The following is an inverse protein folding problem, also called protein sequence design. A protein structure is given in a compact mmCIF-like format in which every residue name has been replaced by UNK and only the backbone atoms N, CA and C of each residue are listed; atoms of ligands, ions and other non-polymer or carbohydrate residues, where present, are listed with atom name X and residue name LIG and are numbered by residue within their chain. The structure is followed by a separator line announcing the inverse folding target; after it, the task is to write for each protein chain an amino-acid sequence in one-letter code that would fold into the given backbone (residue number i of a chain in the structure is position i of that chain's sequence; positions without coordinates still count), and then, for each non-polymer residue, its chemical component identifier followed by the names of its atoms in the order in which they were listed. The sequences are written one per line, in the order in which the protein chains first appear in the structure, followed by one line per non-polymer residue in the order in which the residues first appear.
data_IF_852828503941
#
_entry.id   IF_852828503941
#
_cell.length_a   1.000
_cell.length_b   1.000
_cell.length_c   1.000
_cell.angle_alpha   90.00
_cell.angle_beta   90.00
_cell.angle_gamma   90.00
#
_symmetry.space_group_name_H-M   'P 1'
#
loop_
_entity.id
_entity.type
_entity.pdbx_description
1 polymer ?
#
# COMPACT_ATOMS: atom_id res chain seq x y z
N UNK A 1 51.07 -1.15 12.72
CA UNK A 1 50.01 -1.52 13.79
C UNK A 1 48.82 -1.58 12.19
N UNK A 2 48.36 -2.87 11.61
CA UNK A 2 47.60 -2.83 10.79
C UNK A 2 46.54 -4.25 11.42
N UNK A 3 44.98 -3.61 10.93
CA UNK A 3 43.73 -4.28 11.58
C UNK A 3 44.01 -5.03 10.86
N UNK A 4 43.77 -6.26 11.27
CA UNK A 4 42.81 -7.81 10.51
C UNK A 4 41.59 -7.55 10.02
N UNK A 5 41.12 -7.55 8.68
CA UNK A 5 39.90 -7.71 8.04
C UNK A 5 38.93 -8.48 8.66
N UNK A 6 37.85 -8.50 8.53
CA UNK A 6 37.04 -8.95 9.36
C UNK A 6 36.99 -10.67 8.35
N UNK A 7 36.88 -11.58 8.73
CA UNK A 7 36.91 -13.03 8.31
C UNK A 7 35.21 -13.02 8.08
N UNK A 8 35.15 -13.37 6.95
CA UNK A 8 34.04 -14.07 6.43
C UNK A 8 33.14 -15.44 7.00
N UNK A 9 32.72 -14.86 8.31
CA UNK A 9 31.76 -16.38 9.42
C UNK A 9 31.30 -17.01 7.98
N UNK A 10 31.53 -18.15 7.55
CA UNK A 10 30.79 -18.99 6.72
C UNK A 10 29.22 -19.30 7.17
N UNK A 11 28.25 -18.73 6.81
CA UNK A 11 27.06 -18.94 7.13
C UNK A 11 26.11 -20.64 6.91
N UNK A 12 26.72 -21.52 8.07
CA UNK A 12 26.38 -22.84 7.68
C UNK A 12 24.52 -22.87 7.92
N UNK A 13 24.47 -23.38 6.92
CA UNK A 13 22.77 -23.66 6.51
C UNK A 13 22.43 -24.72 7.54
N UNK A 14 21.33 -23.94 8.44
CA UNK A 14 20.88 -25.12 9.85
C UNK A 14 20.22 -26.23 9.19
N UNK A 15 19.90 -27.18 8.58
CA UNK A 15 19.12 -28.42 8.11
C UNK A 15 18.04 -28.55 8.98
N UNK A 16 18.46 -27.41 10.34
CA UNK A 16 17.07 -28.33 11.26
C UNK A 16 15.70 -26.97 10.35
N UNK A 17 15.87 -25.97 9.67
CA UNK A 17 14.63 -25.13 9.19
C UNK A 17 14.54 -25.90 7.43
N UNK A 18 14.94 -26.23 6.84
CA UNK A 18 14.57 -26.71 5.77
C UNK A 18 12.81 -28.17 6.84
N UNK A 19 11.91 -27.09 6.17
CA UNK A 19 10.03 -27.38 5.50
C UNK A 19 9.92 -26.64 6.76
N UNK A 20 10.21 -25.48 7.81
CA UNK A 20 9.71 -24.40 8.62
C UNK A 20 8.31 -24.03 7.23
N UNK A 21 7.11 -23.77 7.71
CA UNK A 21 6.14 -22.55 7.53
C UNK A 21 6.62 -20.91 7.88
N UNK A 22 5.87 -20.31 6.77
CA UNK A 22 6.73 -18.41 6.96
C UNK A 22 6.12 -18.39 8.28
N UNK A 23 4.97 -18.50 8.38
CA UNK A 23 4.55 -18.59 9.91
C UNK A 23 5.43 -18.95 11.14
N UNK A 24 5.79 -20.06 11.24
CA UNK A 24 6.32 -20.79 12.41
C UNK A 24 7.83 -19.95 12.28
N UNK A 25 8.45 -19.37 11.08
CA UNK A 25 9.74 -18.45 11.49
C UNK A 25 9.82 -17.35 11.94
N UNK A 26 8.14 -16.49 11.51
CA UNK A 26 7.85 -15.61 12.03
C UNK A 26 8.15 -15.22 13.68
N UNK A 27 7.28 -16.31 13.83
CA UNK A 27 7.11 -16.64 15.43
C UNK A 27 8.50 -16.74 16.20
N UNK A 28 9.27 -17.06 15.65
CA UNK A 28 10.81 -17.09 16.04
C UNK A 28 11.27 -15.84 16.73
N UNK A 29 10.91 -15.08 16.47
CA UNK A 29 11.06 -13.19 17.05
C UNK A 29 10.83 -13.84 18.44
N UNK A 30 9.30 -14.14 18.70
CA UNK A 30 8.84 -14.43 20.41
C UNK A 30 9.72 -15.36 21.28
N UNK A 31 10.78 -15.88 20.41
CA UNK A 31 11.45 -16.92 21.45
C UNK A 31 13.39 -16.30 21.51
N UNK A 32 13.60 -15.73 22.65
CA UNK A 32 15.06 -15.61 23.13
C UNK A 32 15.91 -16.82 22.95
N UNK A 33 17.05 -16.61 21.85
CA UNK A 33 18.30 -17.44 22.27
C UNK A 33 18.81 -17.65 22.80
N UNK A 34 19.48 -18.83 23.05
CA UNK A 34 20.34 -19.16 24.51
C UNK A 34 21.35 -18.15 25.39
N UNK A 35 21.49 -17.07 24.48
CA UNK A 35 22.15 -15.92 25.15
C UNK A 35 21.32 -14.75 25.79
N UNK A 36 19.63 -14.87 25.43
CA UNK A 36 18.66 -14.00 25.77
C UNK A 36 18.53 -12.83 24.47
N UNK A 37 19.00 -13.21 23.19
CA UNK A 37 19.02 -12.22 22.17
C UNK A 37 17.79 -13.02 21.37
N UNK A 38 17.02 -11.86 20.50
CA UNK A 38 15.92 -12.05 19.67
C UNK A 38 16.80 -12.34 18.43
N UNK A 39 16.09 -13.33 17.92
CA UNK A 39 16.91 -14.07 16.22
C UNK A 39 16.38 -13.53 15.21
N UNK A 40 16.42 -12.09 15.02
CA UNK A 40 16.24 -11.23 13.99
C UNK A 40 15.84 -11.99 12.84
N UNK A 41 17.46 -12.99 12.28
CA UNK A 41 17.39 -13.46 11.03
C UNK A 41 16.59 -14.38 10.79
N UNK A 42 15.33 -15.06 11.30
CA UNK A 42 14.10 -15.63 11.45
C UNK A 42 13.29 -14.78 10.35
N UNK A 43 13.19 -13.35 10.76
CA UNK A 43 12.28 -12.39 10.24
C UNK A 43 12.30 -12.85 8.09
N UNK A 44 13.87 -12.50 8.22
CA UNK A 44 13.86 -12.52 7.33
C UNK A 44 14.27 -13.74 6.55
N UNK A 45 14.25 -15.10 7.09
CA UNK A 45 14.14 -16.06 6.69
C UNK A 45 12.47 -16.12 5.78
N UNK A 46 11.67 -15.88 7.00
CA UNK A 46 9.92 -15.87 6.89
C UNK A 46 9.67 -15.09 5.67
N UNK A 47 10.37 -13.93 5.42
CA UNK A 47 10.06 -13.21 4.30
C UNK A 47 10.53 -13.81 3.27
N UNK A 48 11.42 -14.67 3.05
CA UNK A 48 12.01 -15.23 2.12
C UNK A 48 11.24 -16.69 1.69
N UNK A 49 10.70 -17.15 2.60
CA UNK A 49 9.62 -18.66 2.86
C UNK A 49 8.60 -18.25 1.91
N UNK A 50 7.75 -17.14 2.88
CA UNK A 50 6.96 -16.65 2.40
C UNK A 50 6.21 -16.39 0.79
N UNK A 51 7.82 -15.73 -0.03
CA UNK A 51 8.06 -15.74 -1.54
C UNK A 51 8.45 -16.85 -1.61
N UNK A 52 8.68 -18.14 -1.82
CA UNK A 52 9.06 -19.46 -2.19
C UNK A 52 7.54 -19.93 -1.97
N UNK A 53 6.94 -20.28 -1.33
CA UNK A 53 5.97 -20.69 -0.33
C UNK A 53 4.60 -20.57 -1.15
N UNK A 54 4.34 -19.08 -1.17
CA UNK A 54 2.84 -18.18 -1.71
C UNK A 54 3.33 -17.36 -2.44
N UNK A 55 3.78 -16.42 -2.52
CA UNK A 55 3.46 -15.01 -2.99
C UNK A 55 3.99 -15.74 -5.08
N UNK A 56 5.39 -16.46 -5.14
CA UNK A 56 5.33 -16.55 -6.30
C UNK A 56 4.78 -17.70 -7.47
N UNK A 57 4.27 -18.55 -6.42
CA UNK A 57 3.26 -19.44 -6.53
C UNK A 57 1.97 -19.33 -7.03
N UNK A 58 1.25 -18.01 -6.32
CA UNK A 58 0.68 -17.35 -6.75
C UNK A 58 -0.40 -16.61 -7.64
N UNK A 59 1.39 -15.91 -8.09
CA UNK A 59 1.28 -14.56 -8.88
C UNK A 59 1.16 -14.87 -10.46
N UNK A 60 0.15 -14.22 -10.98
CA UNK A 60 -0.22 -14.74 -12.61
C UNK A 60 1.52 -14.15 -13.42
N UNK A 61 1.88 -14.92 -14.57
CA UNK A 61 2.75 -14.98 -14.77
C UNK A 61 2.01 -14.44 -16.55
N UNK A 62 2.98 -13.59 -17.23
CA UNK A 62 2.68 -13.02 -18.12
C UNK A 62 3.93 -13.35 -19.55
N UNK A 63 4.28 -13.26 -20.85
CA UNK A 63 4.83 -13.69 -21.46
C UNK A 63 5.91 -12.40 -20.87
N UNK A 64 5.12 -11.22 -21.73
CA UNK A 64 6.05 -9.69 -21.21
C UNK A 64 5.07 -8.90 -20.80
N UNK A 65 5.32 -7.44 -20.47
CA UNK A 65 5.12 -6.37 -20.14
C UNK A 65 3.69 -5.73 -20.95
N UNK A 66 3.53 -6.22 -22.18
CA UNK A 66 2.72 -5.52 -23.16
C UNK A 66 1.20 -6.32 -22.50
N UNK A 67 1.97 -7.18 -23.00
CA UNK A 67 0.61 -8.90 -22.57
C UNK A 67 -0.03 -8.26 -21.58
N UNK A 68 0.97 -8.04 -20.06
CA UNK A 68 0.37 -7.74 -18.93
C UNK A 68 -0.60 -6.28 -18.74
N UNK A 69 -0.18 -5.82 -19.53
CA UNK A 69 -0.81 -4.49 -19.18
C UNK A 69 -2.02 -4.13 -20.10
N UNK A 70 -1.68 -4.82 -20.96
CA UNK A 70 -3.60 -5.28 -22.00
C UNK A 70 -3.83 -5.68 -21.19
N UNK A 71 -3.90 -6.98 -21.03
CA UNK A 71 -4.84 -8.03 -20.04
C UNK A 71 -5.63 -7.32 -18.81
N UNK A 72 -4.62 -6.51 -18.46
CA UNK A 72 -5.07 -5.86 -17.05
C UNK A 72 -6.05 -4.31 -17.81
N UNK A 73 -6.33 -3.70 -18.60
CA UNK A 73 -6.77 -2.95 -19.26
C UNK A 73 -8.45 -3.48 -20.06
N UNK A 74 -8.18 -4.33 -20.49
CA UNK A 74 -9.06 -4.93 -21.31
C UNK A 74 -9.76 -5.93 -19.87
N UNK A 75 -9.26 -6.67 -19.12
CA UNK A 75 -9.94 -7.10 -17.93
C UNK A 75 -10.73 -6.28 -16.76
N UNK A 76 -10.54 -4.59 -16.67
CA UNK A 76 -10.82 -3.68 -16.42
C UNK A 76 -10.17 -3.77 -14.62
N UNK A 77 -8.90 -3.81 -14.82
CA UNK A 77 -8.33 -3.95 -13.63
C UNK A 77 -7.67 -2.51 -13.51
N UNK A 78 -6.81 -2.01 -14.98
CA UNK A 78 -6.46 -0.68 -14.87
C UNK A 78 -7.18 0.53 -15.47
N UNK A 79 -7.03 1.51 -15.31
CA UNK A 79 -7.77 3.14 -15.72
C UNK A 79 -6.68 2.90 -17.00
N UNK A 80 -7.48 2.52 -18.17
CA UNK A 80 -6.33 3.07 -19.14
C UNK A 80 -6.08 4.40 -19.81
N UNK A 81 -6.67 5.35 -19.06
CA UNK A 81 -6.57 6.92 -18.96
C UNK A 81 -5.15 7.44 -17.83
N UNK A 82 -4.69 6.42 -17.45
CA UNK A 82 -3.35 6.76 -16.85
C UNK A 82 -2.63 6.19 -17.66
N UNK A 83 -2.40 5.35 -18.45
CA UNK A 83 -1.94 5.00 -19.40
C UNK A 83 -1.08 5.64 -20.45
N UNK A 84 -2.30 5.93 -21.41
CA UNK A 84 -2.52 6.77 -22.43
C UNK A 84 -1.81 8.38 -21.96
N UNK A 85 -1.75 8.69 -21.16
CA UNK A 85 -0.74 10.05 -20.98
C UNK A 85 0.83 9.75 -20.96
N UNK A 86 1.04 8.55 -21.31
CA UNK A 86 2.49 8.22 -21.35
C UNK A 86 2.74 7.29 -22.95
N UNK A 87 4.02 7.65 -23.32
CA UNK A 87 5.01 6.42 -24.67
C UNK A 87 4.89 5.33 -24.21
N UNK A 88 4.48 4.66 -24.85
CA UNK A 88 4.17 2.80 -24.42
C UNK A 88 6.01 2.17 -24.52
N UNK A 89 6.60 3.06 -24.66
CA UNK A 89 7.92 2.91 -24.35
C UNK A 89 8.95 3.01 -23.16
N UNK A 90 8.17 4.71 -22.67
CA UNK A 90 8.55 4.84 -21.66
C UNK A 90 8.44 4.44 -20.09
N UNK A 91 6.47 3.91 -20.64
CA UNK A 91 6.16 2.67 -19.36
C UNK A 91 6.65 1.61 -19.53
N UNK A 92 7.39 1.33 -20.40
CA UNK A 92 8.06 -0.20 -20.23
C UNK A 92 9.30 0.01 -20.02
N UNK A 93 10.35 1.32 -19.77
CA UNK A 93 11.33 1.84 -19.37
C UNK A 93 11.35 2.03 -17.91
N UNK A 94 10.31 3.16 -17.64
CA UNK A 94 9.83 2.85 -16.04
C UNK A 94 10.02 1.33 -15.24
N UNK A 95 8.73 0.74 -16.00
CA UNK A 95 8.76 -1.13 -15.11
C UNK A 95 10.16 -1.41 -15.04
N UNK A 96 10.93 -1.38 -16.32
CA UNK A 96 12.38 -1.95 -16.23
C UNK A 96 13.42 -1.56 -15.42
N UNK A 97 12.80 -0.02 -14.86
CA UNK A 97 14.03 0.41 -13.94
C UNK A 97 13.85 0.33 -12.33
N UNK A 98 12.03 0.25 -12.62
CA UNK A 98 11.75 -0.10 -11.06
C UNK A 98 12.07 -1.28 -10.60
N UNK A 99 12.05 -2.64 -11.10
CA UNK A 99 12.42 -3.77 -11.37
C UNK A 99 14.17 -4.27 -11.41
N UNK A 100 14.39 -3.33 -11.83
CA UNK A 100 16.01 -2.81 -11.66
C UNK A 100 16.50 -2.53 -10.71
N UNK A 101 15.98 -1.64 -9.72
CA UNK A 101 16.02 -2.00 -7.89
C UNK A 101 16.24 -3.34 -6.95
N UNK A 102 15.57 -4.57 -7.77
CA UNK A 102 15.88 -5.28 -7.04
C UNK A 102 15.21 -5.39 -5.74
N UNK A 103 14.38 -4.65 -5.27
CA UNK A 103 13.83 -4.29 -3.99
C UNK A 103 13.41 -5.79 -3.21
N UNK A 104 13.38 -5.85 -2.01
CA UNK A 104 13.40 -7.10 -0.58
C UNK A 104 12.38 -6.01 0.01
N UNK A 105 11.89 -6.78 0.33
CA UNK A 105 11.14 -6.50 1.75
C UNK A 105 11.76 -6.61 2.67
N UNK A 106 12.27 -6.14 4.24
CA UNK A 106 13.37 -6.12 5.31
C UNK A 106 12.54 -7.50 6.10
N UNK A 107 10.95 -7.12 6.05
CA UNK A 107 10.08 -7.81 7.38
C UNK A 107 9.44 -8.48 6.74
N UNK A 108 9.29 -10.02 7.10
CA UNK A 108 8.23 -11.09 6.97
C UNK A 108 6.60 -10.16 6.54
N UNK A 109 6.10 -8.99 7.98
CA UNK A 109 4.92 -8.54 8.31
C UNK A 109 4.69 -7.31 7.04
N UNK A 110 6.24 -6.58 6.86
CA UNK A 110 5.98 -5.94 5.16
C UNK A 110 5.50 -6.73 4.17
N UNK A 111 6.23 -7.80 3.84
CA UNK A 111 5.87 -8.48 2.78
C UNK A 111 4.38 -9.02 2.81
N UNK A 112 3.95 -9.75 4.08
CA UNK A 112 2.44 -9.65 4.16
C UNK A 112 1.32 -9.15 4.35
N UNK A 113 1.90 -7.85 4.72
CA UNK A 113 0.59 -6.92 4.74
C UNK A 113 0.70 -6.26 3.53
N UNK A 114 1.48 -6.00 2.68
CA UNK A 114 1.20 -5.81 0.79
C UNK A 114 0.65 -6.67 0.18
N UNK A 115 0.89 -8.07 0.25
CA UNK A 115 -0.05 -8.90 -0.19
C UNK A 115 -1.23 -9.14 -0.18
N UNK A 116 -1.35 -9.28 1.28
CA UNK A 116 -2.79 -9.29 1.59
C UNK A 116 -3.48 -8.47 1.33
N UNK A 117 -3.58 -6.83 1.82
CA UNK A 117 -4.03 -5.76 1.99
C UNK A 117 -4.08 -4.59 0.77
N UNK A 118 -2.94 -4.50 0.30
CA UNK A 118 -2.36 -3.82 -0.90
C UNK A 118 -2.61 -4.08 -2.87
N UNK A 119 -1.84 -5.35 -2.53
CA UNK A 119 -1.55 -5.99 -3.97
C UNK A 119 -2.76 -6.21 -5.21
N UNK A 120 -2.88 -5.68 -6.02
CA UNK A 120 -4.29 -6.14 -6.82
C UNK A 120 -3.97 -7.73 -7.43
N UNK A 121 -4.85 -8.23 -6.99
CA UNK A 121 -5.70 -9.38 -7.11
C UNK A 121 -6.78 -9.52 -8.31
N UNK A 122 -6.61 -11.00 -8.93
CA UNK A 122 -7.82 -11.40 -9.75
C UNK A 122 -9.00 -11.22 -8.96
N UNK A 123 -10.15 -10.63 -9.57
CA UNK A 123 -11.73 -10.48 -9.31
C UNK A 123 -11.99 -11.69 -8.09
N UNK A 124 -11.86 -13.17 -8.38
CA UNK A 124 -11.95 -14.06 -7.32
C UNK A 124 -10.78 -13.91 -6.16
N UNK A 125 -10.29 -13.61 -5.99
CA UNK A 125 -9.12 -13.12 -4.66
C UNK A 125 -8.31 -13.97 -5.08
N UNK A 126 -8.26 -14.90 -5.75
CA UNK A 126 -7.17 -16.09 -5.76
C UNK A 126 -5.95 -16.12 -6.26
N UNK A 127 -5.40 -14.74 -7.01
CA UNK A 127 -3.88 -14.80 -7.62
C UNK A 127 -3.39 -13.32 -7.50
N UNK A 128 -2.45 -12.77 -7.34
CA UNK A 128 -1.42 -11.47 -7.45
C UNK A 128 -1.60 -11.17 -8.94
N UNK A 129 -1.68 -10.01 -9.43
CA UNK A 129 -1.45 -9.73 -10.42
C UNK A 129 -0.39 -8.24 -10.78
N UNK A 130 -0.33 -8.04 -9.37
CA UNK A 130 1.20 -7.48 -9.08
C UNK A 130 1.93 -7.43 -7.88
N UNK A 131 3.17 -6.96 -8.34
CA UNK A 131 4.22 -7.18 -7.35
C UNK A 131 4.27 -5.75 -6.72
N UNK A 132 5.51 -5.77 -6.09
CA UNK A 132 5.43 -4.17 -5.50
C UNK A 132 6.22 -2.76 -6.41
N UNK A 133 6.71 -3.86 -7.34
CA UNK A 133 7.44 -2.75 -8.26
C UNK A 133 6.18 -2.11 -9.47
N UNK A 134 5.39 -2.70 -9.65
CA UNK A 134 4.23 -2.81 -10.30
C UNK A 134 3.10 -1.73 -9.79
N UNK A 135 3.03 -2.09 -8.28
CA UNK A 135 2.03 -0.73 -7.89
C UNK A 135 3.19 0.69 -7.74
N UNK A 136 4.00 0.08 -7.16
CA UNK A 136 5.12 1.74 -7.26
C UNK A 136 4.36 2.49 -8.81
N UNK A 137 5.30 1.80 -9.91
CA UNK A 137 5.22 1.88 -11.28
C UNK A 137 3.54 3.05 -11.50
N UNK A 138 2.62 2.46 -11.21
CA UNK A 138 1.29 2.91 -11.28
C UNK A 138 1.07 4.34 -10.36
N UNK A 139 1.67 4.16 -9.17
CA UNK A 139 1.04 5.09 -8.66
C UNK A 139 1.70 6.82 -9.11
N UNK A 140 3.16 6.09 -9.62
CA UNK A 140 4.21 7.10 -9.52
C UNK A 140 3.35 7.61 -11.02
N UNK A 141 3.05 6.80 -12.21
CA UNK A 141 2.38 7.10 -13.23
C UNK A 141 0.97 7.99 -13.16
N UNK A 142 0.58 7.63 -12.27
CA UNK A 142 -0.85 8.44 -12.09
C UNK A 142 -0.90 9.18 -11.14
N UNK A 143 0.50 9.64 -10.20
CA UNK A 143 0.43 11.12 -9.67
C UNK A 143 1.45 12.21 -10.54
N UNK A 144 2.22 11.61 -11.50
CA UNK A 144 3.29 12.70 -12.40
C UNK A 144 2.39 13.04 -13.48
N UNK A 145 1.35 12.53 -13.88
CA UNK A 145 0.09 13.16 -14.93
C UNK A 145 0.52 13.59 -16.05
N UNK A 146 1.52 12.56 -16.45
CA UNK A 146 2.30 12.96 -17.80
C UNK A 146 3.51 13.21 -18.22
N UNK A 147 3.89 13.55 -16.61
CA UNK A 147 5.46 13.85 -16.61
C UNK A 147 6.18 13.02 -16.36
N UNK A 148 7.05 12.40 -17.63
CA UNK A 148 8.15 10.85 -17.41
C UNK A 148 9.01 11.09 -16.50
N UNK A 149 9.55 13.01 -16.21
CA UNK A 149 11.31 13.04 -15.30
C UNK A 149 10.60 12.45 -13.85
N UNK A 150 9.07 13.56 -13.34
CA UNK A 150 8.48 13.18 -11.90
C UNK A 150 7.90 11.65 -11.83
N UNK A 151 7.50 10.99 -12.84
CA UNK A 151 7.60 9.48 -12.27
C UNK A 151 8.34 8.54 -12.08
N UNK A 152 9.71 8.84 -12.95
CA UNK A 152 10.72 8.48 -12.59
C UNK A 152 11.15 8.54 -11.20
N UNK A 153 11.23 9.89 -10.35
CA UNK A 153 11.87 10.39 -9.73
C UNK A 153 10.38 9.57 -8.25
N UNK A 154 9.35 9.74 -8.50
CA UNK A 154 8.48 8.66 -7.64
C UNK A 154 8.72 7.62 -7.15
N UNK A 155 9.02 6.97 -9.22
CA UNK A 155 9.45 5.21 -8.37
C UNK A 155 10.39 5.23 -7.39
N UNK A 156 11.71 6.19 -8.03
CA UNK A 156 13.19 6.61 -7.17
C UNK A 156 12.68 6.65 -5.54
N UNK A 157 12.03 7.40 -5.17
CA UNK A 157 11.64 7.63 -4.13
C UNK A 157 10.98 6.74 -3.23
N UNK A 158 9.92 6.17 -3.58
CA UNK A 158 9.11 5.27 -3.34
C UNK A 158 10.28 3.96 -3.13
N UNK A 159 10.52 3.32 -4.27
CA UNK A 159 11.60 2.58 -4.11
C UNK A 159 12.51 2.41 -3.07
N UNK A 160 13.05 3.31 -3.37
CA UNK A 160 14.25 3.63 -1.86
C UNK A 160 13.75 3.54 -0.18
N UNK A 161 12.54 3.85 -0.25
CA UNK A 161 11.37 3.89 0.96
C UNK A 161 12.01 5.21 1.74
N UNK A 162 11.98 6.37 0.75
CA UNK A 162 12.42 7.60 1.26
C UNK A 162 10.76 8.51 1.16
N UNK A 163 10.18 8.01 0.12
CA UNK A 163 8.79 8.30 0.17
C UNK A 163 7.33 6.91 0.44
N UNK A 164 6.37 7.60 1.02
CA UNK A 164 5.56 6.64 1.36
C UNK A 164 4.41 7.16 1.10
N UNK A 165 3.53 7.33 0.09
CA UNK A 165 2.50 7.73 -0.55
C UNK A 165 1.18 7.29 0.99
N UNK A 166 0.35 8.25 0.88
CA UNK A 166 -0.96 7.59 2.22
C UNK A 166 -1.39 6.15 1.25
N UNK A 167 -2.37 5.52 2.49
CA UNK A 167 -3.00 4.06 1.96
C UNK A 167 -3.79 4.51 0.53
N UNK A 168 -4.76 5.50 0.96
CA UNK A 168 -5.74 6.12 -0.15
C UNK A 168 -5.08 6.22 -1.71
N UNK A 169 -4.26 6.57 -1.44
CA UNK A 169 -3.08 6.98 -2.44
C UNK A 169 -3.00 6.00 -3.06
N UNK A 170 -1.90 5.45 -2.33
CA UNK A 170 -0.78 3.88 -3.08
C UNK A 170 -1.82 2.89 -3.02
N UNK A 171 -2.93 2.66 -2.37
CA UNK A 171 -3.83 1.35 -2.77
C UNK A 171 -4.75 1.31 -4.19
N UNK A 172 -5.14 2.73 -4.16
CA UNK A 172 -5.98 2.92 -5.29
C UNK A 172 -5.29 3.47 -6.59
N UNK A 173 -4.32 4.09 -6.63
CA UNK A 173 -4.14 5.03 -8.09
C UNK A 173 -3.78 3.75 -9.20
N UNK A 174 -4.19 4.21 -10.76
CA UNK A 174 -4.54 3.49 -12.01
C UNK A 174 -4.89 2.00 -11.68
N UNK A 175 -6.01 1.94 -10.17
CA UNK A 175 -6.74 0.59 -10.26
C UNK A 175 -7.96 1.27 -11.03
N UNK A 176 -8.71 0.30 -11.88
CA UNK A 176 -10.13 1.10 -12.79
C UNK A 176 -10.92 1.06 -11.47
N UNK A 177 -11.27 -0.39 -10.45
CA UNK A 177 -11.95 -0.63 -9.11
C UNK A 177 -11.61 -0.10 -8.33
N UNK A 178 -11.28 1.57 -8.04
CA UNK A 178 -10.62 2.30 -6.95
C UNK A 178 -11.77 2.74 -5.85
N UNK A 179 -11.20 3.26 -4.69
CA UNK A 179 -12.06 3.92 -3.65
C UNK A 179 -11.01 5.62 -4.11
N UNK A 180 -11.61 6.59 -3.44
CA UNK A 180 -10.77 8.10 -3.57
C UNK A 180 -9.49 7.51 -3.00
N UNK A 181 -8.94 8.81 -3.60
CA UNK A 181 -6.78 9.01 -3.10
C UNK A 181 -6.84 9.56 -1.84
N UNK A 182 -7.82 10.60 -1.13
CA UNK A 182 -7.78 11.23 -0.16
C UNK A 182 -9.48 10.28 0.90
N UNK A 183 -9.30 10.52 2.02
CA UNK A 183 -9.88 10.05 2.82
C UNK A 183 -9.71 10.24 3.88
N UNK A 184 -9.49 11.31 4.57
CA UNK A 184 -9.58 12.15 5.60
C UNK A 184 -10.50 13.70 5.65
N UNK A 185 -11.48 13.92 5.94
CA UNK A 185 -12.50 15.08 5.91
C UNK A 185 -12.71 15.88 7.46
N UNK A 186 -12.63 17.20 7.47
CA UNK A 186 -13.18 18.12 8.59
C UNK A 186 -14.03 19.28 7.96
N UNK A 187 -15.29 18.62 8.49
CA UNK A 187 -16.47 19.02 7.85
C UNK A 187 -17.02 20.40 9.42
N UNK A 188 -17.30 21.92 9.37
CA UNK A 188 -18.04 22.93 9.61
C UNK A 188 -19.30 22.73 9.92
N UNK A 189 -19.89 22.42 10.97
CA UNK A 189 -21.38 22.56 11.18
C UNK A 189 -21.36 24.35 11.61
N UNK A 190 -22.63 24.78 10.99
CA UNK A 190 -23.00 26.14 11.74
C UNK A 190 -24.56 25.79 12.28
N UNK A 191 -24.71 26.63 13.51
CA UNK A 191 -25.95 26.66 14.22
C UNK A 191 -27.27 27.06 13.99
N UNK A 192 -27.92 25.56 12.64
CA UNK A 192 -28.81 25.86 12.06
C UNK A 192 -29.33 24.60 11.38
N UNK A 193 -30.68 24.08 11.73
CA UNK A 193 -30.97 22.75 10.75
C UNK A 193 -30.60 22.19 9.81
N UNK A 194 -30.73 23.18 8.61
CA UNK A 194 -30.25 22.77 7.25
C UNK A 194 -28.40 22.63 7.09
N UNK A 195 -27.43 23.33 7.87
CA UNK A 195 -26.32 23.08 8.14
C UNK A 195 -25.79 21.30 8.63
N UNK A 196 -26.73 21.50 9.79
CA UNK A 196 -26.83 19.91 10.73
C UNK A 196 -27.35 19.14 9.69
N UNK A 197 -28.25 18.59 9.25
CA UNK A 197 -28.88 18.04 7.82
C UNK A 197 -28.04 18.17 7.14
N UNK A 198 -27.17 18.77 6.66
CA UNK A 198 -25.86 18.52 5.56
C UNK A 198 -24.84 17.97 5.54
N UNK A 199 -24.71 18.30 7.14
CA UNK A 199 -23.48 17.55 7.87
C UNK A 199 -23.94 15.99 7.52
N UNK A 200 -25.09 15.53 8.58
CA UNK A 200 -25.15 14.45 8.83
C UNK A 200 -25.23 13.29 7.47
N UNK A 201 -25.56 14.25 6.27
CA UNK A 201 -25.60 14.00 4.46
C UNK A 201 -23.97 13.64 4.33
N UNK A 202 -23.48 14.73 4.38
CA UNK A 202 -22.48 14.77 4.13
C UNK A 202 -21.01 13.88 4.55
N UNK A 203 -21.44 13.20 5.85
CA UNK A 203 -20.73 12.29 6.68
C UNK A 203 -21.36 11.03 6.28
N UNK A 204 -22.65 10.37 5.53
CA UNK A 204 -23.06 9.49 5.10
C UNK A 204 -22.40 9.39 3.69
N UNK A 205 -22.11 10.39 2.77
CA UNK A 205 -21.72 10.51 1.23
C UNK A 205 -19.99 10.20 1.39
N UNK A 206 -19.03 10.54 2.49
CA UNK A 206 -17.88 10.65 2.74
C UNK A 206 -17.84 9.28 3.71
N UNK A 207 -18.51 8.59 4.39
CA UNK A 207 -17.88 7.50 5.15
C UNK A 207 -18.52 6.18 4.36
N UNK A 208 -19.56 6.20 2.91
CA UNK A 208 -19.75 5.14 2.55
C UNK A 208 -18.72 4.91 1.10
N UNK A 209 -17.53 5.72 0.98
CA UNK A 209 -16.19 5.49 0.65
C UNK A 209 -14.85 5.55 1.16
N UNK A 210 -15.38 5.23 2.69
CA UNK A 210 -14.22 4.72 3.67
C UNK A 210 -13.58 6.45 3.91
N UNK A 211 -13.92 7.13 3.75
CA UNK A 211 -13.77 8.21 4.07
C UNK A 211 -13.89 8.61 6.06
N UNK A 212 -12.95 8.80 6.47
CA UNK A 212 -13.25 9.22 7.94
C UNK A 212 -13.06 10.99 8.00
N UNK A 213 -14.02 10.81 8.76
CA UNK A 213 -14.80 12.63 9.00
C UNK A 213 -14.89 12.95 10.29
N UNK A 214 -14.40 14.19 10.69
CA UNK A 214 -14.12 14.78 11.74
C UNK A 214 -15.26 16.06 11.56
N UNK A 215 -15.89 16.01 12.79
CA UNK A 215 -17.17 17.20 12.60
C UNK A 215 -16.87 18.13 13.73
N UNK A 216 -17.04 19.52 13.52
CA UNK A 216 -16.51 21.03 14.22
C UNK A 216 -18.71 21.16 14.97
N UNK A 217 -17.94 20.74 15.78
CA UNK A 217 -19.22 20.79 16.69
C UNK A 217 -19.43 22.21 17.88
N UNK A 218 -18.67 23.22 17.87
CA UNK A 218 -18.09 24.22 18.91
C UNK A 218 -19.01 25.43 18.66
N UNK A 219 -19.63 25.56 17.04
CA UNK A 219 -20.31 26.40 16.68
C UNK A 219 -22.10 26.38 17.04
N UNK A 220 -22.49 25.18 17.57
CA UNK A 220 -24.18 24.68 17.93
C UNK A 220 -24.02 24.84 19.65
N UNK A 221 -25.45 25.53 19.67
CA UNK A 221 -25.62 26.20 20.70
C UNK A 221 -25.79 25.48 22.12
N UNK A 222 -25.75 25.84 23.09
CA UNK A 222 -25.25 24.74 23.92
C UNK A 222 -26.66 23.80 24.75
N UNK A 223 -27.04 23.55 25.46
CA UNK A 223 -27.69 22.24 25.93
C UNK A 223 -28.76 23.78 26.86
N UNK A 224 -30.21 23.65 26.13
CA UNK A 224 -30.98 24.60 27.00
C UNK A 224 -31.16 26.17 26.49
N UNK A 225 -30.07 26.40 25.60
CA UNK A 225 -30.32 28.16 24.66
C UNK A 225 -31.34 27.99 23.74
N UNK A 226 -31.73 29.44 23.84
CA UNK A 226 -33.46 29.65 23.79
C UNK A 226 -33.81 29.25 21.65
N UNK A 227 -34.57 28.75 21.59
CA UNK A 227 -34.89 28.77 19.72
C UNK A 227 -36.49 29.33 19.69
N UNK A 228 -36.16 30.19 18.83
CA UNK A 228 -36.92 31.59 18.09
C UNK A 228 -37.39 32.29 19.39
N UNK A 229 -36.54 32.68 20.40
CA UNK A 229 -36.99 33.31 21.88
C UNK A 229 -37.51 32.43 22.83
N UNK A 230 -38.07 31.05 22.80
CA UNK A 230 -38.40 30.64 23.87
C UNK A 230 -37.39 29.96 24.30
N UNK A 231 -37.28 30.10 25.44
CA UNK A 231 -36.17 29.85 26.65
C UNK A 231 -35.95 28.67 26.85
N UNK A 232 -34.96 27.45 27.00
CA UNK A 232 -34.72 26.24 27.13
C UNK A 232 -35.31 25.48 26.09
N UNK A 233 -35.28 25.40 25.41
CA UNK A 233 -36.11 24.58 24.18
C UNK A 233 -34.29 23.89 23.22
N UNK A 234 -33.34 23.75 23.58
CA UNK A 234 -32.13 23.38 22.88
C UNK A 234 -31.71 22.26 23.23
#
# INVERSE_FOLDING_TARGET
MTDPAPTAASAKSDTSLEGLDYHALNAMLNLYGPNGEIQFDKDVAAARQYFLQHVNQNTVFFHDLDEKLDYLVEENYYEPEVLERYSRPFVKKLFQHAYSKKFRFPTFLGAFKYYTSYTLKTFDGKRYLERFEDRVCMVALTLADGDEILATHLVDEIISGRFQPATPTFLNSGKKQRGEPVSCFLLRIEDNMESIGRAINSALQLSKRGGGVALLLTNIREHGAPIKKIENQS
#
